data_IF_485396855003
#
_entry.id   IF_485396855003
#
_cell.length_a   1.000
_cell.length_b   1.000
_cell.length_c   1.000
_cell.angle_alpha   90.00
_cell.angle_beta   90.00
_cell.angle_gamma   90.00
#
_symmetry.space_group_name_H-M   'P 1'
#
loop_
_entity.id
_entity.type
_entity.pdbx_description
1 polymer ?
#
# COMPACT_ATOMS: atom_id res chain seq x y z
N UNK A 1 -10.93 -3.32 17.10
CA UNK A 1 -9.90 -3.59 17.50
C UNK A 1 -9.27 -5.13 16.71
N UNK A 2 -7.89 -4.91 15.81
CA UNK A 2 -7.38 -5.88 15.67
C UNK A 2 -5.99 -6.59 16.08
N UNK A 3 -5.84 -7.70 15.44
CA UNK A 3 -4.39 -8.22 15.63
C UNK A 3 -3.40 -7.67 15.54
N UNK A 4 -2.21 -7.69 16.56
CA UNK A 4 -0.93 -7.79 16.54
C UNK A 4 0.02 -8.60 16.34
N UNK A 5 1.24 -8.81 15.40
CA UNK A 5 2.08 -9.72 14.92
C UNK A 5 3.08 -9.02 15.41
N UNK A 6 4.22 -9.65 16.52
CA UNK A 6 5.27 -9.92 16.34
C UNK A 6 6.31 -10.67 15.94
N UNK A 7 7.26 -10.06 15.46
CA UNK A 7 8.59 -10.68 14.69
C UNK A 7 9.62 -10.09 14.72
N UNK A 8 10.48 -10.74 14.37
CA UNK A 8 12.04 -10.04 14.69
C UNK A 8 12.23 -8.68 13.84
N UNK A 9 12.71 -7.57 14.43
CA UNK A 9 12.74 -6.45 13.41
C UNK A 9 11.86 -5.91 13.48
N UNK A 10 10.18 -6.09 13.52
CA UNK A 10 9.02 -5.82 12.65
C UNK A 10 7.78 -5.79 13.70
N UNK A 11 7.09 -5.07 13.98
CA UNK A 11 5.85 -5.30 14.07
C UNK A 11 4.56 -4.85 12.77
N UNK A 12 3.48 -6.02 13.06
CA UNK A 12 2.41 -5.90 12.08
C UNK A 12 1.22 -5.67 12.72
N UNK A 13 0.30 -4.17 12.71
CA UNK A 13 -1.25 -4.53 13.08
C UNK A 13 -1.95 -4.66 12.15
N UNK A 14 -2.59 -5.75 12.61
CA UNK A 14 -4.15 -5.78 11.94
C UNK A 14 -5.26 -5.03 12.08
N UNK A 15 -5.92 -4.59 11.68
CA UNK A 15 -7.00 -3.28 11.95
C UNK A 15 -8.38 -4.07 11.38
N UNK A 16 -9.46 -4.72 12.33
CA UNK A 16 -10.87 -5.07 11.66
C UNK A 16 -12.00 -4.72 12.03
N UNK A 17 -11.90 -3.39 11.35
CA UNK A 17 -13.52 -2.70 11.44
C UNK A 17 -14.81 -3.09 11.50
N UNK A 18 -16.11 -2.87 12.19
CA UNK A 18 -17.40 -3.49 11.94
C UNK A 18 -17.40 -3.62 10.47
N UNK A 19 -17.53 -2.84 9.30
CA UNK A 19 -17.24 -2.76 7.91
C UNK A 19 -16.12 -4.41 7.56
N UNK A 20 -16.56 -4.34 6.52
CA UNK A 20 -16.13 -5.78 5.84
C UNK A 20 -14.31 -5.81 5.47
N UNK A 21 -13.84 -4.80 5.45
CA UNK A 21 -12.28 -4.44 4.92
C UNK A 21 -11.33 -4.30 5.85
N UNK A 22 -10.57 -5.13 6.14
CA UNK A 22 -9.05 -5.36 7.03
C UNK A 22 -8.00 -4.77 6.68
N UNK A 23 -7.84 -4.20 7.15
CA UNK A 23 -6.05 -3.07 7.19
C UNK A 23 -5.05 -3.60 7.99
N UNK A 24 -3.94 -3.94 6.98
CA UNK A 24 -2.67 -4.36 7.53
C UNK A 24 -1.37 -4.27 7.25
N UNK A 25 -1.04 -3.80 8.47
CA UNK A 25 0.19 -2.07 7.92
C UNK A 25 1.40 -2.57 9.55
N UNK A 26 2.60 -2.29 9.09
CA UNK A 26 3.93 -2.03 9.89
C UNK A 26 3.16 -0.65 11.10
N UNK A 27 3.56 -1.40 12.38
CA UNK A 27 3.32 -0.57 13.11
C UNK A 27 4.02 0.71 12.99
N UNK A 28 5.39 1.03 12.80
CA UNK A 28 5.87 1.94 12.52
C UNK A 28 5.63 2.76 11.40
N UNK A 29 4.30 2.48 10.60
CA UNK A 29 4.01 3.44 9.21
C UNK A 29 3.65 4.62 10.20
N UNK A 30 3.71 5.85 9.87
CA UNK A 30 3.07 7.33 9.93
C UNK A 30 1.77 7.34 9.26
N UNK A 31 1.52 7.01 8.13
CA UNK A 31 0.72 7.43 7.40
C UNK A 31 -0.91 7.00 7.26
N UNK A 32 -0.64 6.07 8.23
CA UNK A 32 -2.18 5.03 8.62
C UNK A 32 -3.27 5.79 8.89
N UNK A 33 -4.50 6.29 7.74
CA UNK A 33 -6.08 6.62 8.64
C UNK A 33 -5.50 8.54 8.42
N UNK A 34 -3.93 8.80 7.97
CA UNK A 34 -4.29 10.37 7.75
C UNK A 34 -4.52 11.01 6.51
N UNK A 35 -5.19 11.89 6.61
CA UNK A 35 -5.55 12.71 5.49
C UNK A 35 -4.39 13.26 4.42
N UNK A 36 -4.25 13.01 3.29
CA UNK A 36 -3.86 14.14 2.28
C UNK A 36 -3.95 15.24 2.27
N UNK A 37 -2.85 16.38 2.54
CA UNK A 37 -3.06 17.60 2.94
C UNK A 37 -2.30 18.34 2.06
N UNK A 38 -2.35 19.53 1.83
CA UNK A 38 -1.06 20.64 1.49
C UNK A 38 -0.65 20.78 2.06
N UNK A 39 0.85 21.09 1.99
CA UNK A 39 1.82 21.24 3.89
C UNK A 39 1.45 22.85 4.33
N UNK A 40 1.64 23.61 2.81
CA UNK A 40 1.63 25.08 3.01
C UNK A 40 0.20 25.46 3.72
N UNK A 41 -1.00 25.15 3.04
CA UNK A 41 -2.32 25.36 3.47
C UNK A 41 -2.93 24.52 4.65
N UNK A 42 -2.50 22.97 4.60
CA UNK A 42 -3.53 22.62 5.84
C UNK A 42 -4.45 22.02 5.08
N UNK A 43 -4.85 22.07 3.95
CA UNK A 43 -6.40 21.91 3.27
C UNK A 43 -6.55 20.49 2.76
N UNK A 44 -7.68 19.68 3.01
CA UNK A 44 -7.32 18.75 2.41
C UNK A 44 -7.21 18.17 0.74
N UNK A 45 -6.53 17.52 0.30
CA UNK A 45 -5.89 17.00 -1.29
C UNK A 45 -7.49 16.53 -1.64
N UNK A 46 -8.15 16.96 -2.07
CA UNK A 46 -9.16 15.80 -2.57
C UNK A 46 -9.10 15.49 -4.05
N UNK A 47 -8.54 14.18 -4.58
CA UNK A 47 -8.83 13.98 -6.30
C UNK A 47 -10.14 14.24 -7.20
N UNK A 48 -10.25 14.72 -8.18
CA UNK A 48 -11.24 15.06 -8.76
C UNK A 48 -12.35 14.01 -9.19
N UNK A 49 -13.00 13.92 -9.05
CA UNK A 49 -14.05 12.66 -9.60
C UNK A 49 -14.23 12.59 -10.44
N UNK A 50 -14.34 13.42 -11.58
CA UNK A 50 -14.10 13.66 -12.88
C UNK A 50 -13.15 12.83 -14.03
N UNK A 51 -12.19 12.48 -13.21
CA UNK A 51 -10.82 11.92 -14.13
C UNK A 51 -10.29 12.99 -14.40
N UNK A 52 -10.04 13.98 -14.23
CA UNK A 52 -9.39 15.32 -14.74
C UNK A 52 -7.98 15.35 -13.85
N UNK A 53 -7.81 14.62 -12.94
CA UNK A 53 -7.26 14.61 -11.92
C UNK A 53 -5.82 15.39 -11.58
N UNK A 54 -5.77 15.91 -10.66
CA UNK A 54 -4.35 16.49 -10.88
C UNK A 54 -3.51 15.44 -10.66
N UNK A 55 -1.95 15.32 -11.61
CA UNK A 55 -0.96 14.43 -11.75
C UNK A 55 -0.05 14.47 -10.46
N UNK A 56 -0.15 13.83 -9.48
CA UNK A 56 0.89 14.12 -8.33
C UNK A 56 2.10 13.08 -8.87
N UNK A 57 2.20 12.63 -9.45
CA UNK A 57 3.19 11.73 -10.00
C UNK A 57 3.60 12.21 -11.51
N UNK A 58 4.80 12.08 -12.53
CA UNK A 58 5.42 11.38 -13.73
C UNK A 58 4.77 10.11 -14.06
N UNK A 59 4.63 9.68 -15.30
CA UNK A 59 4.58 8.61 -15.98
C UNK A 59 5.67 8.15 -15.39
N UNK A 60 5.29 6.67 -14.68
CA UNK A 60 6.16 5.82 -14.43
C UNK A 60 5.93 4.44 -14.35
N UNK A 61 5.86 3.91 -15.73
CA UNK A 61 4.83 2.71 -16.58
C UNK A 61 5.29 1.40 -15.68
N UNK A 62 7.30 2.04 -15.86
CA UNK A 62 7.93 0.93 -15.87
C UNK A 62 7.63 0.06 -14.30
N UNK A 63 7.06 0.48 -13.49
CA UNK A 63 6.76 0.49 -12.31
C UNK A 63 5.81 -0.68 -12.10
N UNK A 64 4.72 -0.65 -12.92
CA UNK A 64 3.40 -2.09 -12.74
C UNK A 64 4.23 -3.21 -13.05
N UNK A 65 4.89 -3.79 -14.23
CA UNK A 65 5.41 -4.94 -14.62
C UNK A 65 5.86 -5.35 -12.99
N UNK A 66 6.90 -4.73 -12.43
CA UNK A 66 8.03 -4.93 -11.25
C UNK A 66 6.99 -5.01 -10.07
N UNK A 67 6.01 -4.24 -10.11
CA UNK A 67 5.07 -4.16 -8.69
C UNK A 67 4.16 -5.64 -8.54
N UNK A 68 3.90 -5.61 -9.76
CA UNK A 68 2.89 -7.10 -9.77
C UNK A 68 4.09 -8.66 -9.43
N UNK A 69 4.83 -8.30 -9.85
CA UNK A 69 5.92 -9.27 -9.65
C UNK A 69 6.45 -9.36 -8.73
N UNK A 70 6.59 -8.44 -8.05
CA UNK A 70 7.17 -8.37 -6.47
C UNK A 70 5.76 -9.25 -5.71
N UNK A 71 4.96 -8.58 -5.81
CA UNK A 71 3.42 -9.20 -5.17
C UNK A 71 3.73 -11.36 -5.45
N UNK A 72 3.59 -10.96 -7.15
CA UNK A 72 3.31 -12.70 -7.01
C UNK A 72 4.40 -13.69 -6.99
N UNK A 73 5.44 -12.78 -6.40
CA UNK A 73 6.57 -13.92 -6.16
C UNK A 73 6.99 -14.10 -4.87
N UNK A 74 6.40 -13.24 -3.89
CA UNK A 74 6.19 -13.30 -2.63
C UNK A 74 5.34 -14.23 -1.89
N UNK A 75 4.55 -15.19 -2.75
CA UNK A 75 3.25 -16.16 -2.23
C UNK A 75 3.84 -17.35 -3.20
N UNK A 76 3.61 -18.34 -1.91
CA UNK A 76 3.82 -19.94 -2.50
C UNK A 76 3.18 -20.21 -3.30
N UNK A 77 2.91 -21.64 -3.90
CA UNK A 77 2.25 -21.93 -4.49
C UNK A 77 1.39 -22.05 -3.99
N UNK A 78 1.47 -23.00 -2.52
CA UNK A 78 0.22 -23.57 -2.13
C UNK A 78 -0.50 -22.26 -1.68
N UNK A 79 0.14 -21.10 -1.01
CA UNK A 79 -0.90 -19.96 -1.02
C UNK A 79 -1.19 -19.26 -1.73
N UNK A 80 -0.75 -19.40 -2.90
CA UNK A 80 -1.57 -18.66 -4.38
C UNK A 80 -2.96 -19.61 -4.67
N UNK A 81 -2.37 -20.74 -4.50
CA UNK A 81 -3.73 -21.82 -4.53
C UNK A 81 -5.03 -21.88 -3.62
N UNK A 82 -4.63 -21.11 -2.28
CA UNK A 82 -5.55 -20.78 -1.25
C UNK A 82 -6.08 -19.45 -1.40
N UNK A 83 -5.69 -18.30 -1.79
CA UNK A 83 -5.88 -16.92 -2.44
C UNK A 83 -6.84 -17.15 -3.98
N UNK A 84 -6.65 -18.39 -4.37
CA UNK A 84 -7.02 -17.95 -5.96
C UNK A 84 -8.63 -17.48 -6.34
N UNK A 85 -8.63 -16.78 -7.01
CA UNK A 85 -9.74 -15.71 -7.32
C UNK A 85 -10.17 -14.61 -6.38
N UNK A 86 -9.44 -14.62 -5.83
CA UNK A 86 -9.10 -13.29 -4.63
C UNK A 86 -8.45 -12.23 -4.92
N UNK A 87 -8.73 -10.84 -4.94
CA UNK A 87 -7.74 -9.76 -5.11
C UNK A 87 -7.43 -9.03 -3.84
N UNK A 88 -6.86 -8.38 -3.66
CA UNK A 88 -6.51 -7.42 -2.31
C UNK A 88 -5.34 -6.27 -3.02
N UNK A 89 -5.59 -4.91 -1.83
CA UNK A 89 -5.30 -3.97 -2.11
C UNK A 89 -3.72 -3.49 -1.67
N UNK A 90 -3.02 -3.16 -2.65
CA UNK A 90 -1.53 -2.90 -2.13
C UNK A 90 -1.52 -1.49 -2.06
N UNK A 91 -1.26 -0.61 -0.66
CA UNK A 91 -1.33 1.04 -0.96
C UNK A 91 0.00 0.99 -0.25
N UNK A 92 0.37 2.33 -1.27
CA UNK A 92 1.93 2.78 -1.30
C UNK A 92 2.06 4.42 -0.62
N UNK A 93 2.44 4.90 0.51
CA UNK A 93 2.30 6.24 0.76
C UNK A 93 4.23 6.32 0.22
N UNK A 94 4.07 7.47 -0.71
CA UNK A 94 5.33 7.70 -1.65
C UNK A 94 5.35 9.41 -0.78
N UNK A 95 6.84 9.35 -0.55
CA UNK A 95 7.91 10.87 -0.12
C UNK A 95 7.52 11.75 -1.31
N UNK A 96 6.38 12.84 -0.62
CA UNK A 96 6.14 14.21 -1.72
C UNK A 96 7.92 14.71 -2.15
N UNK A 97 8.92 14.80 -1.62
CA UNK A 97 9.82 15.16 -1.85
C UNK A 97 10.67 14.44 -2.68
N UNK A 98 10.69 13.18 -2.72
CA UNK A 98 11.37 11.91 -2.73
C UNK A 98 11.52 11.35 -4.50
N UNK A 99 10.12 10.77 -3.97
CA UNK A 99 9.43 10.39 -4.56
C UNK A 99 9.66 8.66 -4.47
N UNK A 100 10.67 8.41 -3.14
CA UNK A 100 10.80 7.26 -2.69
C UNK A 100 9.00 6.76 -1.90
N UNK A 101 8.97 4.93 -1.80
CA UNK A 101 8.14 4.40 -1.20
C UNK A 101 8.10 4.43 0.32
N UNK A 102 7.84 5.33 1.32
CA UNK A 102 8.42 5.32 2.52
C UNK A 102 7.42 4.02 3.47
N UNK A 103 6.43 3.65 2.75
CA UNK A 103 5.30 3.03 3.65
C UNK A 103 4.32 2.37 2.57
N UNK A 104 4.15 1.25 2.89
CA UNK A 104 3.17 0.00 1.95
C UNK A 104 2.01 -0.47 3.58
N UNK A 105 0.76 -0.37 2.89
CA UNK A 105 -0.39 -1.42 3.65
C UNK A 105 -1.00 -1.99 2.85
N UNK A 106 -1.59 -2.79 3.24
CA UNK A 106 -2.99 -4.19 2.92
C UNK A 106 -4.33 -3.76 3.45
N UNK A 107 -5.26 -3.84 2.29
CA UNK A 107 -6.68 -3.74 2.32
C UNK A 107 -6.89 -5.35 1.87
N UNK A 108 -7.99 -6.21 2.55
CA UNK A 108 -8.67 -7.22 1.92
C UNK A 108 -9.73 -7.26 2.85
N UNK A 109 -10.98 -8.05 2.16
CA UNK A 109 -12.14 -8.37 2.96
C UNK A 109 -12.09 -9.18 3.85
N UNK A 110 -12.41 -8.94 4.80
CA UNK A 110 -12.22 -9.67 6.17
C UNK A 110 -12.70 -11.57 6.08
N UNK A 111 -13.75 -11.60 4.73
CA UNK A 111 -13.97 -13.35 4.41
C UNK A 111 -12.93 -13.47 3.48
N UNK A 112 -11.97 -12.81 3.13
CA UNK A 112 -11.45 -13.40 2.27
C UNK A 112 -10.30 -14.09 3.12
N UNK A 113 -9.18 -15.43 2.06
CA UNK A 113 -8.30 -16.02 2.64
C UNK A 113 -6.97 -15.33 2.77
N UNK A 114 -6.88 -13.97 2.71
CA UNK A 114 -5.78 -13.35 2.81
C UNK A 114 -5.61 -13.14 4.78
N UNK A 115 -6.25 -13.28 4.93
CA UNK A 115 -5.99 -13.38 7.18
C UNK A 115 -5.12 -14.57 7.53
N UNK A 116 -5.36 -15.53 6.63
CA UNK A 116 -4.84 -16.80 6.75
C UNK A 116 -3.32 -16.85 6.03
N UNK A 117 -2.92 -15.69 5.47
CA UNK A 117 -1.33 -15.47 4.74
C UNK A 117 -0.50 -14.94 5.91
N UNK A 118 0.50 -15.72 6.23
CA UNK A 118 1.31 -15.23 7.74
C UNK A 118 2.22 -13.71 6.92
N UNK A 119 2.46 -13.16 8.41
CA UNK A 119 2.65 -11.60 8.10
C UNK A 119 3.90 -11.60 7.23
N UNK A 120 4.80 -12.80 7.40
CA UNK A 120 5.88 -12.54 7.13
C UNK A 120 6.18 -12.18 5.26
N UNK A 121 4.79 -13.16 4.03
CA UNK A 121 4.69 -12.51 3.35
C UNK A 121 4.33 -11.26 2.74
N UNK A 122 3.55 -10.59 3.19
CA UNK A 122 3.21 -8.90 3.86
C UNK A 122 4.41 -8.26 3.64
N UNK A 123 5.23 -8.54 4.98
CA UNK A 123 6.73 -7.88 5.16
C UNK A 123 7.87 -7.79 3.95
N UNK A 124 7.56 -9.30 3.69
CA UNK A 124 8.45 -9.15 1.72
C UNK A 124 8.09 -8.51 0.85
N UNK A 125 6.57 -8.65 0.77
CA UNK A 125 6.25 -7.37 -0.46
C UNK A 125 6.56 -5.87 0.24
N UNK A 126 6.04 -5.19 1.65
CA UNK A 126 6.50 -4.08 1.84
C UNK A 126 8.12 -3.84 1.66
N UNK A 127 8.71 -4.80 1.94
CA UNK A 127 10.31 -4.48 1.98
C UNK A 127 10.81 -4.08 0.55
N UNK A 128 10.14 -5.49 -0.26
CA UNK A 128 10.53 -4.99 -2.00
C UNK A 128 10.19 -3.96 -2.55
N UNK A 129 9.15 -3.71 -2.45
CA UNK A 129 8.55 -2.44 -2.51
C UNK A 129 9.38 -1.02 -2.43
N UNK A 130 9.53 -1.24 -1.33
CA UNK A 130 10.49 -0.08 -0.54
C UNK A 130 12.03 0.21 -1.39
N UNK A 131 12.46 -1.02 -1.58
CA UNK A 131 14.03 -1.24 -1.97
C UNK A 131 14.24 -0.85 -3.52
N UNK A 132 12.90 -1.55 -4.16
CA UNK A 132 12.68 -1.41 -5.58
C UNK A 132 11.65 -0.44 -6.78
N UNK A 133 11.13 -0.11 -6.03
CA UNK A 133 10.36 1.01 -6.79
C UNK A 133 10.23 2.33 -6.24
N UNK A 134 10.01 3.26 -6.90
CA UNK A 134 10.39 5.20 -6.49
C UNK A 134 9.51 5.32 -7.79
N UNK A 135 9.17 6.83 -7.22
CA UNK A 135 8.47 7.66 -8.39
C UNK A 135 9.17 9.35 -8.60
N UNK A 136 8.53 9.55 -9.75
CA UNK A 136 9.14 11.30 -10.03
C UNK A 136 7.68 11.82 -9.40
N UNK A 137 7.52 12.78 -7.73
CA UNK A 137 6.49 13.89 -7.87
C UNK A 137 6.49 14.82 -8.91
N UNK A 138 5.33 15.02 -9.39
CA UNK A 138 5.17 16.76 -9.92
C UNK A 138 5.16 17.85 -8.79
N UNK A 139 5.08 19.10 -9.93
CA UNK A 139 5.04 20.04 -8.99
C UNK A 139 3.85 19.98 -8.24
N UNK A 140 2.77 19.90 -8.52
CA UNK A 140 1.92 19.68 -7.22
C UNK A 140 1.74 18.09 -6.12
N UNK A 141 2.62 17.37 -6.61
CA UNK A 141 2.63 15.94 -5.69
C UNK A 141 3.77 16.47 -4.59
N UNK A 142 4.47 17.56 -4.98
CA UNK A 142 5.33 17.53 -4.11
C UNK A 142 5.01 18.79 -2.52
N UNK A 143 3.64 19.41 -3.23
CA UNK A 143 2.57 20.20 -1.92
C UNK A 143 2.29 19.26 -0.86
N UNK A 144 2.24 17.72 -0.95
CA UNK A 144 1.46 17.63 -0.52
C UNK A 144 2.46 16.54 0.88
N UNK A 145 1.76 16.45 1.98
CA UNK A 145 2.24 15.75 3.15
C UNK A 145 3.06 14.28 2.84
N UNK A 146 2.07 13.45 1.91
CA UNK A 146 2.26 12.13 0.99
C UNK A 146 1.64 11.75 -0.16
N UNK A 147 1.84 11.24 -0.88
CA UNK A 147 1.45 10.60 -1.98
C UNK A 147 1.11 9.36 -1.76
N UNK A 148 -0.59 9.45 -2.45
CA UNK A 148 -1.45 7.98 -1.99
C UNK A 148 -1.29 7.58 -3.39
N UNK A 149 -0.79 6.30 -3.35
CA UNK A 149 -0.81 5.19 -4.44
C UNK A 149 -1.60 3.79 -4.28
N UNK A 150 -2.33 3.16 -4.94
CA UNK A 150 -2.85 1.64 -4.70
C UNK A 150 -3.37 1.00 -6.27
N UNK A 151 -3.48 -0.33 -5.49
CA UNK A 151 -3.87 -0.72 -6.71
C UNK A 151 -4.37 -2.58 -6.30
N UNK A 152 -4.86 -3.04 -6.89
CA UNK A 152 -6.03 -4.34 -6.73
C UNK A 152 -4.76 -5.02 -7.50
N UNK A 153 -4.53 -6.53 -6.70
CA UNK A 153 -3.87 -7.94 -7.72
C UNK A 153 -4.68 -8.49 -6.81
N UNK A 154 -4.61 -9.86 -7.70
CA UNK A 154 -4.78 -11.37 -7.67
C UNK A 154 -3.31 -12.25 -7.59
N UNK A 155 -2.57 -12.43 -6.50
CA UNK A 155 -1.14 -12.72 -6.93
C UNK A 155 -1.13 -14.05 -7.39
N UNK A 156 -0.09 -14.50 -8.95
CA UNK A 156 -0.43 -15.66 -9.67
C UNK A 156 1.48 -15.77 -10.06
#
# INVERSE_FOLDING_TARGET
LGDVYKRQGYTYQCDIPPYNLVTLYNKSNKWIYVHSIYKDTGKNFVQDEAGDGIKLLESDTWTRSKRFSIVNSAFSASEKQRIKGHDFNIIMYINSSTGKVDEVSFEFHKSDPFATIPVSVYRKIETEIKKNIWYTPTTVGKKLNYIFYWWAQEPK
#
